data_IF_529397861459
#
_entry.id   IF_529397861459
#
_cell.length_a   1.000
_cell.length_b   1.000
_cell.length_c   1.000
_cell.angle_alpha   90.00
_cell.angle_beta   90.00
_cell.angle_gamma   90.00
#
_symmetry.space_group_name_H-M   'P 1'
#
loop_
_entity.id
_entity.type
_entity.pdbx_description
1 polymer ?
#
# COMPACT_ATOMS: atom_id res chain seq x y z
N UNK A 1 3.76 8.30 -6.18
CA UNK A 1 3.01 7.41 -5.86
C UNK A 1 1.97 6.41 -7.01
N UNK A 2 1.72 5.19 -6.59
CA UNK A 2 1.46 4.45 -7.01
C UNK A 2 0.33 3.76 -7.30
N UNK A 3 -0.66 2.78 -7.32
CA UNK A 3 -1.75 2.11 -6.89
C UNK A 3 -1.18 1.00 -6.31
N UNK A 4 -2.00 0.41 -5.11
CA UNK A 4 -1.29 -0.75 -4.51
C UNK A 4 -2.50 -1.60 -4.26
N UNK A 5 -2.77 -3.00 -5.19
CA UNK A 5 -3.60 -4.42 -4.96
C UNK A 5 -3.43 -4.86 -3.78
N UNK A 6 -4.54 -4.97 -2.94
CA UNK A 6 -4.45 -6.18 -2.06
C UNK A 6 -5.62 -6.92 -1.77
N UNK A 7 -5.83 -7.98 -1.33
CA UNK A 7 -6.96 -8.53 -0.90
C UNK A 7 -7.77 -8.41 0.45
N UNK A 8 -9.29 -7.64 0.10
CA UNK A 8 -9.91 -7.11 1.51
C UNK A 8 -10.02 -7.93 2.43
N UNK A 9 -9.54 -7.24 3.63
CA UNK A 9 -10.20 -8.59 5.00
C UNK A 9 -11.37 -7.81 5.72
N UNK A 10 -12.19 -6.91 4.63
CA UNK A 10 -13.26 -5.91 5.50
C UNK A 10 -14.67 -7.22 5.76
N UNK A 11 -15.10 -7.27 6.70
CA UNK A 11 -16.56 -8.42 6.24
C UNK A 11 -17.59 -8.35 5.19
N UNK A 12 -17.71 -7.46 4.78
CA UNK A 12 -18.65 -6.77 3.57
C UNK A 12 -18.48 -7.22 2.53
N UNK A 13 -16.95 -6.85 2.06
CA UNK A 13 -16.25 -7.29 0.99
C UNK A 13 -15.03 -8.28 1.25
N UNK A 14 -15.33 -9.58 1.75
CA UNK A 14 -14.24 -10.16 2.37
C UNK A 14 -13.62 -10.58 0.83
N UNK A 15 -12.19 -10.64 0.68
CA UNK A 15 -11.53 -11.77 -0.23
C UNK A 15 -11.66 -10.50 -1.98
N UNK A 16 -12.54 -10.14 -1.63
CA UNK A 16 -12.22 -8.86 -2.77
C UNK A 16 -11.32 -8.17 -3.04
N UNK A 17 -10.76 -7.67 -4.65
CA UNK A 17 -9.48 -7.10 -4.91
C UNK A 17 -9.85 -5.47 -4.37
N UNK A 18 -8.96 -5.39 -3.71
CA UNK A 18 -9.04 -3.98 -3.28
C UNK A 18 -8.04 -3.10 -3.38
N UNK A 19 -8.29 -1.55 -4.06
CA UNK A 19 -6.73 -1.17 -4.43
C UNK A 19 -6.89 0.61 -4.28
N UNK A 20 -6.02 1.31 -3.32
CA UNK A 20 -5.29 2.27 -3.20
C UNK A 20 -4.76 3.13 -3.88
N UNK A 21 -4.18 4.58 -3.85
CA UNK A 21 -2.84 5.20 -4.46
C UNK A 21 -2.06 5.51 -3.03
N UNK A 22 -1.25 5.37 -2.96
CA UNK A 22 -0.36 5.54 -1.73
C UNK A 22 1.04 6.67 -2.71
N UNK A 23 1.76 7.16 -1.54
CA UNK A 23 2.74 7.35 -1.94
C UNK A 23 3.72 7.21 -1.43
N UNK A 24 5.02 6.51 -2.57
CA UNK A 24 6.20 5.80 -2.99
C UNK A 24 7.43 7.06 -2.74
N UNK A 25 8.46 6.28 -2.46
CA UNK A 25 9.87 6.57 -2.77
C UNK A 25 10.91 5.45 -2.81
N UNK A 26 11.89 5.53 -3.13
CA UNK A 26 12.85 4.49 -3.43
C UNK A 26 14.30 5.47 -2.98
N UNK A 27 14.33 6.05 -2.43
CA UNK A 27 15.64 7.25 -1.59
C UNK A 27 15.28 8.47 -2.15
N UNK A 28 16.44 9.44 -1.78
CA UNK A 28 16.94 10.58 -2.20
C UNK A 28 16.89 10.61 -3.74
N UNK A 29 17.18 11.84 -4.42
CA UNK A 29 17.58 12.23 -5.21
C UNK A 29 19.04 11.80 -6.25
N UNK A 30 19.01 10.61 -7.12
CA UNK A 30 20.65 10.38 -7.02
C UNK A 30 20.96 9.05 -6.37
N UNK A 31 20.49 8.61 -5.49
CA UNK A 31 20.61 7.80 -4.88
C UNK A 31 19.53 6.25 -4.39
N UNK A 32 18.67 6.23 -5.37
CA UNK A 32 17.22 5.39 -5.75
C UNK A 32 17.82 4.19 -5.85
N UNK A 33 17.55 3.15 -5.13
CA UNK A 33 18.00 1.74 -4.60
C UNK A 33 16.53 1.10 -6.02
N UNK A 34 15.74 1.49 -6.68
CA UNK A 34 14.81 0.63 -6.71
C UNK A 34 13.64 0.03 -6.04
N UNK A 35 14.18 -0.24 -4.80
CA UNK A 35 12.89 -0.75 -3.55
C UNK A 35 11.93 0.01 -3.25
N UNK A 36 10.90 -0.16 -3.47
CA UNK A 36 9.18 0.85 -2.80
C UNK A 36 9.71 1.10 -1.46
N UNK A 37 8.90 2.09 -1.10
CA UNK A 37 8.81 2.46 0.76
C UNK A 37 7.97 3.24 0.22
N UNK A 38 6.93 2.68 1.58
CA UNK A 38 5.75 3.14 1.44
C UNK A 38 5.50 3.59 3.42
N UNK A 39 4.21 4.67 3.13
CA UNK A 39 4.66 4.70 4.69
C UNK A 39 2.54 5.06 4.94
N UNK A 40 2.39 3.76 5.69
CA UNK A 40 1.32 3.54 5.52
C UNK A 40 0.71 3.81 6.94
N UNK A 41 -0.21 4.33 7.45
CA UNK A 41 -1.05 4.65 8.60
C UNK A 41 -1.58 3.15 9.31
N UNK A 42 -1.80 2.56 10.28
CA UNK A 42 -2.33 1.30 11.02
C UNK A 42 -3.96 1.43 10.39
N UNK A 43 -4.57 3.04 10.56
CA UNK A 43 -6.25 2.83 10.24
C UNK A 43 -6.51 2.55 8.60
N UNK A 44 -5.53 2.85 7.80
CA UNK A 44 -5.63 2.80 6.18
C UNK A 44 -5.59 0.87 5.87
N UNK A 45 -6.79 1.03 5.29
CA UNK A 45 -7.34 -0.45 4.64
C UNK A 45 -6.26 -1.09 3.71
N UNK A 46 -5.87 -0.67 3.75
CA UNK A 46 -4.18 -1.35 2.56
C UNK A 46 -3.36 -2.09 4.16
N UNK A 47 -3.08 -0.85 4.82
CA UNK A 47 -2.51 -1.85 6.06
C UNK A 47 -3.14 -2.54 6.80
N UNK A 48 -4.81 -2.69 7.17
CA UNK A 48 -5.57 -3.48 7.52
C UNK A 48 -5.23 -4.96 7.01
N UNK A 49 -5.45 -5.23 5.18
CA UNK A 49 -5.46 -5.87 4.29
C UNK A 49 -4.13 -6.72 4.65
N UNK A 50 -3.22 -5.79 4.56
CA UNK A 50 -1.57 -6.86 5.05
C UNK A 50 -1.34 -7.31 6.45
N UNK A 51 -2.46 -7.41 7.28
CA UNK A 51 -2.04 -7.47 8.85
C UNK A 51 -3.01 -9.20 8.83
#
# INVERSE_FOLDING_TARGET
WSAIATVSSRRDIFSYPYTSVVSISDGPLGNGIGIPYMTLSPLSATAKNLK
#
